data_IF_862834032266
#
_entry.id   IF_862834032266
#
_cell.length_a   1.000
_cell.length_b   1.000
_cell.length_c   1.000
_cell.angle_alpha   90.00
_cell.angle_beta   90.00
_cell.angle_gamma   90.00
#
_symmetry.space_group_name_H-M   'P 1'
#
loop_
_entity.id
_entity.type
_entity.pdbx_description
1 polymer ?
#
# COMPACT_ATOMS: atom_id res chain seq x y z
N UNK A 1 31.98 -59.15 3.82
CA UNK A 1 30.71 -59.41 4.44
C UNK A 1 29.38 -58.37 3.11
N UNK A 2 28.55 -59.52 2.83
CA UNK A 2 27.62 -59.04 2.13
C UNK A 2 27.53 -57.48 1.19
N UNK A 3 27.63 -58.42 -0.23
CA UNK A 3 26.84 -58.71 -0.85
C UNK A 3 25.47 -57.80 -1.80
N UNK A 4 26.12 -57.46 -3.11
CA UNK A 4 25.70 -56.49 -4.20
C UNK A 4 24.25 -57.58 -4.31
N UNK A 5 23.53 -56.86 -5.31
CA UNK A 5 22.54 -57.66 -6.49
C UNK A 5 21.71 -56.88 -7.12
N UNK A 6 22.18 -56.24 -8.44
CA UNK A 6 21.24 -55.30 -9.40
C UNK A 6 20.32 -55.84 -10.03
N UNK A 7 19.15 -55.51 -10.40
CA UNK A 7 18.28 -56.04 -11.83
C UNK A 7 17.70 -55.59 -12.97
N UNK A 8 17.55 -56.01 -14.12
CA UNK A 8 17.10 -56.19 -15.07
C UNK A 8 15.81 -55.04 -15.02
N UNK A 9 15.85 -54.26 -17.00
CA UNK A 9 14.96 -53.67 -17.28
C UNK A 9 13.51 -54.43 -17.55
N UNK A 10 12.57 -53.67 -17.89
CA UNK A 10 11.49 -53.96 -18.55
C UNK A 10 11.00 -53.01 -20.11
N UNK A 11 10.86 -53.18 -21.05
CA UNK A 11 10.38 -51.71 -22.43
C UNK A 11 9.44 -52.98 -22.88
N UNK A 12 8.57 -52.59 -22.99
CA UNK A 12 7.32 -52.75 -24.01
C UNK A 12 6.79 -52.02 -25.23
N UNK A 13 7.56 -52.07 -26.43
CA UNK A 13 6.97 -51.32 -27.70
C UNK A 13 5.40 -52.09 -28.23
N UNK A 14 4.86 -51.15 -28.67
CA UNK A 14 3.62 -51.61 -29.52
C UNK A 14 3.49 -50.44 -30.44
N UNK A 15 2.88 -50.92 -32.13
CA UNK A 15 3.02 -50.12 -33.29
C UNK A 15 2.25 -49.29 -33.31
N UNK A 16 2.15 -48.75 -34.35
CA UNK A 16 1.27 -47.67 -35.32
C UNK A 16 0.15 -48.29 -36.28
N UNK A 17 -0.98 -47.30 -36.92
CA UNK A 17 -1.79 -47.83 -37.48
C UNK A 17 -2.31 -46.83 -38.18
N UNK A 18 -1.65 -46.52 -39.68
CA UNK A 18 -2.64 -45.62 -40.38
C UNK A 18 -3.46 -45.84 -40.83
N UNK A 19 -4.41 -45.01 -41.36
CA UNK A 19 -5.38 -45.21 -42.28
C UNK A 19 -5.14 -44.17 -43.39
N UNK A 20 -5.10 -44.23 -44.55
CA UNK A 20 -4.63 -43.18 -45.73
C UNK A 20 -5.79 -42.83 -46.24
N UNK A 21 -6.91 -41.58 -46.53
CA UNK A 21 -7.29 -41.22 -48.07
C UNK A 21 -6.61 -40.22 -48.43
N UNK A 22 -6.57 -40.23 -49.81
CA UNK A 22 -5.96 -39.03 -50.72
C UNK A 22 -7.02 -38.06 -51.21
N UNK A 23 -6.66 -37.43 -51.74
CA UNK A 23 -7.15 -36.30 -52.73
C UNK A 23 -8.22 -35.34 -51.96
N UNK A 24 -7.23 -33.58 -52.47
CA UNK A 24 -7.00 -33.18 -53.52
C UNK A 24 -5.98 -32.10 -53.41
N UNK A 25 -5.80 -31.12 -54.73
CA UNK A 25 -4.69 -30.63 -55.18
C UNK A 25 -4.88 -28.89 -54.54
N UNK A 26 -4.45 -28.03 -54.99
CA UNK A 26 -4.38 -26.62 -54.73
C UNK A 26 -3.29 -25.52 -54.16
N UNK A 27 -2.66 -25.52 -55.18
CA UNK A 27 -1.63 -24.02 -54.69
C UNK A 27 -2.46 -23.10 -54.30
N UNK A 28 -2.14 -22.33 -53.20
CA UNK A 28 -1.65 -20.88 -53.00
C UNK A 28 -0.34 -20.58 -52.00
N UNK A 29 0.69 -20.28 -52.58
CA UNK A 29 1.84 -19.96 -51.41
C UNK A 29 1.50 -18.24 -51.46
N UNK A 30 0.75 -18.10 -50.43
CA UNK A 30 0.54 -16.72 -49.83
C UNK A 30 1.56 -16.30 -49.04
N UNK A 31 2.72 -15.75 -49.65
CA UNK A 31 3.59 -14.80 -48.98
C UNK A 31 3.21 -13.80 -48.29
N UNK A 32 2.42 -14.27 -46.96
CA UNK A 32 2.55 -13.05 -46.05
C UNK A 32 3.88 -12.56 -45.57
N UNK A 33 3.96 -11.44 -46.13
CA UNK A 33 5.14 -10.15 -45.65
C UNK A 33 4.23 -10.35 -43.69
N UNK A 34 5.04 -11.28 -42.66
CA UNK A 34 4.91 -10.43 -41.83
C UNK A 34 5.54 -9.45 -41.52
N UNK A 35 4.54 -8.36 -41.28
CA UNK A 35 4.81 -6.80 -41.16
C UNK A 35 4.68 -7.16 -39.22
N UNK A 36 6.10 -7.55 -38.98
CA UNK A 36 6.69 -7.60 -37.57
C UNK A 36 5.78 -6.03 -37.09
N UNK A 37 4.70 -6.45 -36.77
CA UNK A 37 4.27 -5.03 -35.84
C UNK A 37 5.58 -5.03 -34.57
N UNK A 38 6.41 -4.44 -34.55
CA UNK A 38 7.42 -4.48 -33.36
C UNK A 38 6.61 -3.48 -32.64
N UNK A 39 5.20 -3.70 -31.50
CA UNK A 39 5.21 -3.59 -30.82
C UNK A 39 6.41 -2.68 -29.84
N UNK A 40 6.79 -1.42 -29.66
CA UNK A 40 7.26 -1.12 -29.02
C UNK A 40 7.69 -2.11 -27.82
N UNK A 41 8.98 -2.31 -27.73
CA UNK A 41 8.92 -3.57 -26.17
C UNK A 41 8.24 -2.14 -24.91
N UNK A 42 7.39 -3.11 -25.05
CA UNK A 42 6.44 -2.31 -23.35
C UNK A 42 7.62 -2.42 -22.27
N UNK A 43 8.05 -1.32 -22.23
CA UNK A 43 9.97 -1.15 -21.68
C UNK A 43 9.06 -1.96 -20.39
N UNK A 44 10.11 -3.16 -19.98
CA UNK A 44 10.14 -3.73 -18.69
C UNK A 44 10.35 -2.78 -17.45
N UNK A 45 9.88 -1.76 -17.24
CA UNK A 45 9.92 -0.81 -16.03
C UNK A 45 10.06 -1.78 -15.11
N UNK A 46 11.06 -2.47 -14.89
CA UNK A 46 11.45 -3.23 -13.97
C UNK A 46 11.62 -2.68 -12.39
N UNK A 47 10.78 -2.89 -11.74
CA UNK A 47 10.65 -2.18 -10.39
C UNK A 47 12.08 -2.09 -9.49
N UNK A 48 12.98 -1.03 -8.97
CA UNK A 48 13.60 -1.97 -7.93
C UNK A 48 12.90 -3.03 -7.12
N UNK A 49 13.71 -3.87 -7.01
CA UNK A 49 12.84 -4.61 -5.71
C UNK A 49 13.32 -3.93 -4.18
N UNK A 50 12.02 -3.87 -3.87
CA UNK A 50 10.92 -3.05 -2.65
C UNK A 50 12.19 -3.79 -1.01
N UNK A 51 13.04 -4.67 -1.41
CA UNK A 51 13.75 -5.34 -0.50
C UNK A 51 15.81 -5.08 -1.05
N UNK A 52 15.88 -4.13 -1.53
CA UNK A 52 16.87 -3.98 -2.50
C UNK A 52 16.89 -2.39 -2.44
N UNK A 53 17.83 -1.42 -2.06
CA UNK A 53 18.03 0.02 -2.74
C UNK A 53 18.72 -0.07 -3.69
N UNK A 54 17.98 0.93 -4.79
CA UNK A 54 18.96 0.89 -5.91
C UNK A 54 20.00 1.61 -5.66
N UNK A 55 21.25 0.94 -6.97
CA UNK A 55 22.69 1.57 -6.97
C UNK A 55 22.77 2.99 -7.30
N UNK A 56 21.79 3.10 -8.15
CA UNK A 56 21.34 4.75 -8.62
C UNK A 56 20.23 5.20 -8.63
N UNK A 57 20.10 6.92 -8.22
CA UNK A 57 18.96 7.53 -8.49
C UNK A 57 17.82 7.24 -8.97
N UNK A 58 17.23 6.65 -9.26
CA UNK A 58 15.48 6.15 -10.25
C UNK A 58 14.18 6.67 -9.78
N UNK A 59 13.49 7.32 -10.93
CA UNK A 59 12.34 7.77 -10.42
C UNK A 59 11.50 6.25 -10.55
N UNK A 60 10.67 6.58 -9.10
CA UNK A 60 10.09 5.64 -8.78
C UNK A 60 8.34 5.45 -9.47
N UNK A 61 8.51 4.41 -9.51
CA UNK A 61 6.94 3.63 -10.71
C UNK A 61 6.69 5.38 -11.93
N UNK A 62 7.78 5.59 -12.47
CA UNK A 62 6.95 6.79 -13.56
C UNK A 62 5.84 6.90 -14.01
N UNK A 63 5.05 7.48 -13.93
CA UNK A 63 3.66 7.48 -14.85
C UNK A 63 2.76 6.71 -14.23
N UNK A 64 3.05 5.94 -13.02
CA UNK A 64 2.31 5.32 -12.18
C UNK A 64 2.16 5.93 -10.97
N UNK A 65 2.78 5.83 -10.27
CA UNK A 65 3.10 6.88 -8.46
C UNK A 65 3.84 8.18 -9.23
N UNK A 66 5.01 8.21 -9.26
CA UNK A 66 5.36 9.41 -9.94
C UNK A 66 5.10 10.28 -10.78
N UNK A 67 4.13 10.97 -10.71
CA UNK A 67 3.40 11.95 -11.63
C UNK A 67 3.57 13.22 -11.42
N UNK A 68 2.90 14.03 -12.56
CA UNK A 68 2.40 16.06 -12.07
C UNK A 68 1.56 16.06 -11.31
N UNK A 69 0.67 15.46 -11.03
CA UNK A 69 -0.21 15.66 -9.90
C UNK A 69 0.17 15.54 -8.36
N UNK A 70 -0.27 16.40 -7.64
CA UNK A 70 0.14 16.41 -6.38
C UNK A 70 0.23 15.24 -5.52
N UNK A 71 1.14 14.53 -5.26
CA UNK A 71 0.93 13.34 -4.40
C UNK A 71 2.01 13.23 -2.99
N UNK A 72 1.09 12.82 -1.92
CA UNK A 72 2.06 12.79 -0.98
C UNK A 72 1.22 11.20 -0.34
N UNK A 73 1.93 10.68 1.31
CA UNK A 73 1.71 9.92 1.96
C UNK A 73 1.73 8.51 0.56
N UNK A 74 2.98 7.65 1.51
CA UNK A 74 2.71 6.54 0.75
C UNK A 74 2.75 5.07 1.90
N UNK A 75 2.43 4.17 1.53
CA UNK A 75 1.39 2.99 1.58
C UNK A 75 1.98 1.79 1.24
N UNK A 76 2.64 1.05 1.56
CA UNK A 76 3.40 -0.24 0.79
C UNK A 76 3.18 -1.36 1.57
N UNK A 77 1.88 -2.59 1.24
CA UNK A 77 1.47 -3.57 1.56
C UNK A 77 2.37 -4.51 2.43
N UNK A 78 2.70 -5.23 3.22
CA UNK A 78 3.60 -5.82 3.53
C UNK A 78 3.78 -6.52 2.48
N UNK A 79 2.86 -7.31 1.92
CA UNK A 79 2.87 -8.54 1.14
C UNK A 79 3.71 -8.01 -0.25
N UNK A 80 4.11 -6.54 -0.53
CA UNK A 80 4.13 -5.58 -1.73
C UNK A 80 3.71 -5.66 -2.79
N UNK A 81 2.39 -6.48 -2.33
CA UNK A 81 1.38 -6.83 -4.01
C UNK A 81 0.43 -5.22 -3.79
N UNK A 82 0.43 -4.43 -3.11
CA UNK A 82 -0.56 -2.85 -3.51
C UNK A 82 0.44 -1.99 -2.85
N UNK A 83 0.63 -0.60 -3.34
CA UNK A 83 0.77 0.26 -2.59
C UNK A 83 -0.12 1.45 -3.24
N UNK A 84 -0.59 1.97 -2.09
CA UNK A 84 -1.67 3.36 -1.95
C UNK A 84 -1.00 4.71 -1.57
N UNK A 85 -1.62 5.42 -2.51
CA UNK A 85 -0.57 6.70 -2.37
C UNK A 85 -1.84 7.76 -2.03
N UNK A 86 -1.92 9.10 -1.41
CA UNK A 86 -2.89 10.30 -1.08
C UNK A 86 -2.40 11.11 -2.62
N UNK A 87 -3.65 11.39 -3.56
CA UNK A 87 -3.06 12.46 -4.74
C UNK A 87 -4.40 13.34 -3.97
N UNK A 88 -3.81 14.77 -4.30
CA UNK A 88 -4.46 15.50 -4.22
C UNK A 88 -4.22 16.92 -5.12
N UNK A 89 -5.51 17.98 -5.22
CA UNK A 89 -5.58 18.65 -5.92
C UNK A 89 -4.98 19.57 -5.32
N UNK A 90 -4.24 20.50 -6.30
CA UNK A 90 -3.76 21.78 -6.26
C UNK A 90 -4.77 22.58 -4.19
N UNK A 91 -4.25 23.26 -3.88
CA UNK A 91 -4.84 23.88 -2.62
C UNK A 91 -5.88 23.39 -1.69
N UNK A 92 -6.12 21.92 -1.88
CA UNK A 92 -6.31 20.86 -1.26
C UNK A 92 -7.83 20.81 -1.16
N UNK A 93 -8.95 21.02 -2.26
CA UNK A 93 -10.41 21.47 -2.45
C UNK A 93 -10.55 19.71 -2.90
N UNK A 94 -9.59 18.91 -2.94
CA UNK A 94 -9.95 17.34 -2.98
C UNK A 94 -8.73 15.95 -2.67
N UNK A 95 -9.10 15.25 -2.24
CA UNK A 95 -8.21 14.40 -1.68
C UNK A 95 -8.69 13.19 -1.67
N UNK A 96 -7.97 11.99 -2.52
CA UNK A 96 -8.57 10.91 -2.54
C UNK A 96 -7.04 9.20 -2.29
N UNK A 97 -7.50 8.08 -1.95
CA UNK A 97 -6.58 7.32 -1.71
C UNK A 97 -6.63 6.49 -3.25
N UNK A 98 -5.20 6.95 -3.99
CA UNK A 98 -4.85 5.96 -4.80
C UNK A 98 -4.49 4.61 -4.46
N UNK A 99 -4.73 3.71 -5.39
CA UNK A 99 -4.26 2.37 -5.30
C UNK A 99 -3.59 2.10 -6.78
N UNK A 100 -2.46 1.41 -6.59
CA UNK A 100 -1.83 0.68 -7.43
C UNK A 100 -1.56 -0.65 -7.12
N UNK A 101 -2.11 -2.11 -8.10
CA UNK A 101 -1.22 -3.56 -7.79
C UNK A 101 -0.68 -3.85 -8.91
N UNK A 102 0.41 -4.48 -7.71
CA UNK A 102 1.46 -5.12 -8.42
C UNK A 102 0.73 -6.67 -9.41
N UNK A 103 1.44 -6.97 -10.43
CA UNK A 103 0.92 -8.18 -11.39
C UNK A 103 1.92 -8.79 -11.52
N UNK A 104 2.03 -9.46 -12.97
CA UNK A 104 3.24 -10.48 -13.78
C UNK A 104 3.26 -9.19 -14.60
N UNK A 105 2.99 -8.17 -15.41
CA UNK A 105 3.11 -7.22 -16.61
C UNK A 105 3.68 -6.00 -15.62
N UNK A 106 3.43 -6.24 -14.51
CA UNK A 106 4.46 -5.12 -13.59
C UNK A 106 3.20 -4.53 -12.79
N UNK A 107 2.99 -3.02 -12.21
CA UNK A 107 2.38 -2.19 -11.97
C UNK A 107 0.99 -1.86 -12.67
N UNK A 108 -0.15 -1.82 -12.29
CA UNK A 108 -1.29 -1.67 -12.57
C UNK A 108 -1.35 -0.18 -12.90
N UNK A 109 -2.00 0.39 -13.78
CA UNK A 109 -3.00 1.93 -13.70
C UNK A 109 -3.32 2.42 -12.58
N UNK A 110 -3.22 3.31 -12.00
CA UNK A 110 -3.86 3.68 -10.59
C UNK A 110 -5.37 3.92 -10.60
N UNK A 111 -5.84 3.67 -9.80
CA UNK A 111 -7.34 3.52 -9.21
C UNK A 111 -7.96 4.33 -8.12
N UNK A 112 -8.93 5.32 -7.76
CA UNK A 112 -9.31 5.50 -6.43
C UNK A 112 -9.66 4.29 -6.05
N UNK A 113 -9.43 4.26 -4.74
CA UNK A 113 -9.51 2.72 -3.69
C UNK A 113 -10.79 2.82 -3.74
N UNK A 114 -11.47 1.83 -3.72
CA UNK A 114 -13.06 1.58 -3.16
C UNK A 114 -13.60 1.95 -2.40
N UNK A 115 -12.98 2.04 -1.06
CA UNK A 115 -13.55 3.14 -0.02
C UNK A 115 -13.04 4.80 0.20
N UNK A 116 -12.44 4.86 -0.86
CA UNK A 116 -12.22 6.35 -1.19
C UNK A 116 -12.58 7.28 -2.75
N UNK A 117 -12.60 8.52 -2.12
CA UNK A 117 -12.94 9.38 -3.17
C UNK A 117 -14.39 10.26 -3.32
N UNK A 118 -15.10 9.89 -2.08
CA UNK A 118 -16.25 10.85 -2.14
C UNK A 118 -16.16 11.68 -1.01
N UNK A 119 -15.37 11.76 0.33
CA UNK A 119 -14.90 12.31 1.42
C UNK A 119 -13.32 13.05 1.38
N UNK A 120 -12.59 13.66 1.89
CA UNK A 120 -10.83 13.90 1.72
C UNK A 120 -10.54 12.84 2.65
N UNK A 121 -9.81 11.59 1.70
CA UNK A 121 -8.93 10.68 2.40
C UNK A 121 -7.54 10.99 2.17
N UNK A 122 -6.40 10.81 3.08
CA UNK A 122 -5.50 10.82 3.34
C UNK A 122 -4.59 9.66 4.30
N UNK A 123 -3.35 10.14 3.97
CA UNK A 123 -2.21 9.38 4.62
C UNK A 123 -2.79 7.96 5.10
N UNK A 124 -3.01 6.95 3.75
CA UNK A 124 -2.91 5.29 4.38
C UNK A 124 -1.75 4.62 5.19
N UNK A 125 -2.13 3.81 5.90
CA UNK A 125 -1.15 3.56 6.84
C UNK A 125 -1.59 1.94 6.74
N UNK A 126 -0.31 1.10 6.29
CA UNK A 126 -1.16 -0.60 6.45
C UNK A 126 -0.09 -0.98 8.11
N UNK A 127 -1.48 -1.50 8.91
CA UNK A 127 -0.80 -2.75 9.81
C UNK A 127 0.47 -3.31 9.49
N UNK A 128 1.05 -3.91 10.52
CA UNK A 128 2.12 -4.75 10.16
C UNK A 128 1.83 -6.14 9.75
N UNK A 129 0.90 -6.60 10.30
CA UNK A 129 0.28 -7.77 9.90
C UNK A 129 -0.54 -7.64 8.61
N UNK A 130 -0.54 -6.38 7.84
CA UNK A 130 -1.57 -6.22 6.35
C UNK A 130 -2.69 -6.30 6.44
N UNK A 131 -3.48 -6.78 7.74
CA UNK A 131 -4.71 -7.33 7.69
C UNK A 131 -5.50 -5.87 7.87
N UNK A 132 -5.17 -4.52 8.27
CA UNK A 132 -6.04 -3.23 7.94
C UNK A 132 -5.31 -2.21 7.22
N UNK A 133 -5.65 -1.38 6.56
CA UNK A 133 -5.30 -0.31 6.21
C UNK A 133 -6.27 1.14 7.13
N UNK A 134 -5.37 1.71 7.53
CA UNK A 134 -5.37 2.96 8.12
C UNK A 134 -5.64 4.14 7.74
N UNK A 135 -6.19 5.37 7.99
CA UNK A 135 -6.54 6.70 6.85
C UNK A 135 -6.91 7.41 8.29
N UNK A 136 -6.72 8.93 7.72
CA UNK A 136 -7.27 10.08 8.24
C UNK A 136 -8.80 10.13 6.79
N UNK A 137 -9.64 10.99 7.73
CA UNK A 137 -10.51 11.23 7.00
C UNK A 137 -12.28 11.94 7.46
N UNK A 138 -12.34 13.32 6.76
CA UNK A 138 -13.17 14.27 7.57
C UNK A 138 -13.97 13.32 6.93
N UNK A 139 -15.02 12.11 6.55
CA UNK A 139 -16.27 11.78 6.66
C UNK A 139 -17.07 11.55 7.43
N UNK A 140 -18.15 11.93 7.72
CA UNK A 140 -19.66 11.61 8.73
C UNK A 140 -19.52 10.42 9.19
N UNK A 141 -19.52 10.46 10.74
CA UNK A 141 -20.37 9.85 11.55
C UNK A 141 -22.02 9.59 10.84
N UNK A 142 -22.59 10.66 11.00
CA UNK A 142 -23.95 10.33 9.90
C UNK A 142 -24.07 11.43 9.31
N UNK A 143 -24.92 11.61 8.49
CA UNK A 143 -25.48 11.88 7.46
C UNK A 143 -24.44 12.31 6.19
N UNK A 144 -24.53 13.63 5.58
CA UNK A 144 -23.03 13.99 4.52
C UNK A 144 -22.55 15.19 4.75
N UNK A 145 -22.62 15.91 5.76
CA UNK A 145 -21.92 16.90 6.53
C UNK A 145 -20.82 16.74 6.89
N UNK A 146 -19.37 17.03 6.12
CA UNK A 146 -17.77 16.30 6.68
C UNK A 146 -17.53 17.13 8.29
N UNK A 147 -17.00 16.44 8.33
CA UNK A 147 -16.81 16.98 9.76
C UNK A 147 -15.25 17.27 10.03
N UNK A 148 -14.34 17.24 10.90
CA UNK A 148 -13.24 17.12 11.55
C UNK A 148 -12.85 16.27 10.58
N UNK A 149 -11.49 15.46 10.31
CA UNK A 149 -10.79 14.48 10.06
C UNK A 149 -10.37 13.87 11.00
N UNK A 150 -10.72 12.38 11.36
CA UNK A 150 -11.02 11.26 12.26
C UNK A 150 -9.72 10.26 11.64
N UNK A 151 -9.45 9.50 12.67
CA UNK A 151 -8.70 8.32 12.28
C UNK A 151 -9.86 6.87 11.81
N UNK A 152 -9.97 6.63 10.49
CA UNK A 152 -10.61 5.56 10.35
C UNK A 152 -9.82 3.73 10.15
N UNK A 153 -10.22 2.76 9.70
CA UNK A 153 -9.70 1.90 9.22
C UNK A 153 -10.64 1.32 8.31
N UNK A 154 -10.00 0.32 7.68
CA UNK A 154 -10.27 -0.76 6.66
C UNK A 154 -10.10 -2.16 6.28
N UNK A 155 -10.56 -3.35 6.37
CA UNK A 155 -10.19 -4.60 6.74
C UNK A 155 -9.42 -4.63 5.08
N UNK A 156 -8.71 -5.49 4.77
CA UNK A 156 -7.67 -6.37 3.76
C UNK A 156 -8.69 -7.67 3.69
N UNK A 157 -9.21 -7.70 3.24
CA UNK A 157 -9.78 -9.59 2.65
C UNK A 157 -9.50 -10.12 1.76
N UNK A 158 -9.27 -11.30 1.55
CA UNK A 158 -9.24 -12.10 -0.03
C UNK A 158 -10.14 -11.46 -1.12
N UNK A 159 -11.66 -10.92 -0.83
CA UNK A 159 -12.48 -10.70 -1.29
C UNK A 159 -11.90 -9.08 -2.10
N UNK A 160 -10.80 -8.42 -1.21
CA UNK A 160 -10.57 -7.04 -1.57
C UNK A 160 -10.82 -5.87 -0.22
N UNK A 161 -10.87 -4.81 -0.42
CA UNK A 161 -11.68 -4.15 0.68
C UNK A 161 -12.78 -4.14 1.62
N UNK A 162 -13.34 -4.35 3.14
CA UNK A 162 -14.44 -3.90 3.42
C UNK A 162 -14.68 -2.96 3.90
N UNK A 163 -15.32 -2.35 4.85
CA UNK A 163 -15.98 -1.34 5.20
C UNK A 163 -15.73 -0.38 6.04
N UNK A 164 -15.05 0.96 5.65
CA UNK A 164 -14.12 1.52 6.68
C UNK A 164 -15.30 1.64 8.03
N UNK A 165 -14.22 1.49 8.82
CA UNK A 165 -14.27 1.63 10.61
C UNK A 165 -14.05 3.13 11.14
N UNK A 166 -14.82 3.96 11.79
CA UNK A 166 -14.12 4.97 12.57
C UNK A 166 -13.55 4.50 13.71
N UNK A 167 -12.48 5.19 14.42
CA UNK A 167 -11.86 4.24 15.27
C UNK A 167 -12.60 4.92 16.56
N UNK A 168 -13.20 6.03 16.71
CA UNK A 168 -14.04 6.35 17.47
C UNK A 168 -13.22 6.80 18.78
N UNK A 169 -14.18 7.34 19.73
CA UNK A 169 -13.38 7.45 21.24
C UNK A 169 -12.79 6.21 21.75
N UNK A 170 -11.69 6.04 22.07
CA UNK A 170 -11.36 7.46 23.01
C UNK A 170 -9.60 7.84 22.15
N UNK A 171 -9.84 7.38 20.82
CA UNK A 171 -8.71 7.68 19.60
C UNK A 171 -8.65 9.08 19.00
N UNK A 172 -10.24 9.06 18.60
CA UNK A 172 -10.53 10.28 17.67
C UNK A 172 -10.72 11.23 18.98
N UNK A 173 -10.22 12.48 18.61
CA UNK A 173 -9.96 13.35 20.12
C UNK A 173 -11.15 14.79 19.47
N UNK A 174 -11.34 15.84 20.31
CA UNK A 174 -11.80 16.67 19.20
C UNK A 174 -10.46 17.27 18.32
N UNK A 175 -11.30 17.43 17.39
CA UNK A 175 -10.22 18.55 16.54
C UNK A 175 -9.80 17.41 15.82
N UNK A 176 -8.56 17.82 14.39
CA UNK A 176 -8.06 16.70 13.52
C UNK A 176 -7.09 15.86 14.16
N UNK A 177 -7.59 14.62 13.80
CA UNK A 177 -6.16 12.94 13.62
C UNK A 177 -6.04 12.57 12.76
N UNK A 178 -4.60 12.72 12.44
CA UNK A 178 -3.70 13.02 11.00
C UNK A 178 -2.75 11.74 11.25
N UNK A 179 -2.03 11.17 10.51
CA UNK A 179 -0.84 10.31 9.95
C UNK A 179 -1.06 9.23 10.98
N UNK A 180 -1.96 8.45 10.86
CA UNK A 180 -1.57 7.08 11.19
C UNK A 180 -0.64 6.03 10.92
N UNK A 181 0.27 5.57 12.26
CA UNK A 181 1.30 5.06 11.79
C UNK A 181 1.50 3.72 13.57
N UNK A 182 0.98 2.28 12.68
CA UNK A 182 0.81 1.12 13.51
C UNK A 182 2.76 0.45 13.81
N UNK A 183 2.60 -0.11 14.89
CA UNK A 183 3.57 -0.86 15.65
C UNK A 183 3.51 -2.59 15.62
N UNK A 184 3.84 -3.46 15.68
CA UNK A 184 3.55 -5.01 15.77
C UNK A 184 2.49 -5.53 16.67
N UNK A 185 2.89 -4.84 17.89
CA UNK A 185 2.06 -4.84 19.22
C UNK A 185 0.32 -4.47 18.91
N UNK A 186 0.51 -3.65 17.86
CA UNK A 186 -0.75 -2.79 17.72
C UNK A 186 -1.00 -1.21 18.39
N UNK A 187 0.29 -0.86 19.08
CA UNK A 187 0.20 0.86 18.85
C UNK A 187 -0.26 1.14 18.15
N UNK A 188 -0.61 2.16 18.10
CA UNK A 188 -1.12 3.30 17.16
C UNK A 188 -0.56 5.10 17.49
N UNK A 189 0.40 5.43 17.03
CA UNK A 189 0.84 6.71 16.88
C UNK A 189 0.39 7.59 15.49
N UNK A 190 0.10 8.93 15.99
CA UNK A 190 -0.79 9.50 14.85
C UNK A 190 -0.61 11.01 15.46
N UNK A 191 -1.05 11.80 14.68
CA UNK A 191 -0.38 13.69 14.72
C UNK A 191 -1.78 14.10 15.15
N UNK A 192 -2.20 14.99 16.61
CA UNK A 192 -2.57 15.64 16.90
C UNK A 192 -2.37 16.83 17.64
N UNK A 193 -3.39 17.90 17.56
CA UNK A 193 -3.42 18.70 18.38
C UNK A 193 -4.30 18.92 19.38
N UNK A 194 -4.36 18.94 20.36
CA UNK A 194 -5.27 18.69 22.09
C UNK A 194 -4.92 19.12 22.90
N UNK A 195 -5.38 19.65 24.04
CA UNK A 195 -5.36 20.84 24.92
C UNK A 195 -3.97 20.02 26.41
N UNK A 196 -3.35 18.94 25.75
CA UNK A 196 -2.47 18.38 26.40
C UNK A 196 -1.54 18.23 25.54
N UNK A 197 -1.48 18.54 24.34
CA UNK A 197 -0.34 19.22 23.34
C UNK A 197 0.43 19.59 23.96
N UNK A 198 2.18 19.48 23.55
CA UNK A 198 3.09 20.64 24.50
C UNK A 198 3.56 21.42 23.24
N UNK A 199 3.18 21.63 22.08
CA UNK A 199 3.50 22.33 20.80
C UNK A 199 2.16 22.26 20.18
N UNK A 200 1.90 22.97 18.82
CA UNK A 200 0.81 23.25 18.22
C UNK A 200 0.11 22.00 17.50
N UNK A 201 0.87 20.88 17.28
CA UNK A 201 0.95 19.46 16.71
C UNK A 201 1.55 18.78 17.31
N UNK A 202 1.51 17.58 18.09
CA UNK A 202 2.00 16.37 18.58
C UNK A 202 1.75 15.36 17.93
N UNK A 203 3.05 14.43 18.18
CA UNK A 203 2.76 12.81 17.78
C UNK A 203 1.89 12.24 19.63
N UNK A 204 0.66 11.81 19.22
CA UNK A 204 0.27 10.95 20.06
C UNK A 204 0.36 9.11 20.32
N UNK A 205 0.13 8.58 21.14
CA UNK A 205 0.08 7.19 20.91
C UNK A 205 -0.81 6.62 21.84
N UNK A 206 -2.02 5.91 20.96
CA UNK A 206 -2.60 5.09 21.81
C UNK A 206 -2.06 3.47 21.91
N UNK A 207 -2.29 3.22 23.31
CA UNK A 207 -2.09 1.79 23.67
C UNK A 207 -2.85 0.71 23.26
N UNK A 208 -2.48 -0.35 22.22
CA UNK A 208 -3.11 -1.35 21.82
C UNK A 208 -3.66 -2.64 23.54
N UNK A 209 -4.52 -2.83 24.11
CA UNK A 209 -5.07 -3.74 24.74
C UNK A 209 -6.36 -4.47 24.40
N UNK A 210 -6.33 -5.65 25.30
CA UNK A 210 -7.27 -6.99 25.24
C UNK A 210 -9.35 -5.93 25.17
N UNK A 211 -9.11 -4.27 25.41
CA UNK A 211 -9.95 -3.88 25.81
C UNK A 211 -10.37 -2.71 24.85
N UNK A 212 -9.57 -2.96 23.60
CA UNK A 212 -8.69 -1.75 22.51
C UNK A 212 -7.92 -1.27 22.85
N UNK A 213 -8.00 0.31 22.30
CA UNK A 213 -6.74 1.53 22.44
C UNK A 213 -7.58 2.10 23.36
N UNK A 214 -6.34 2.50 24.56
CA UNK A 214 -5.99 3.04 25.30
C UNK A 214 -6.34 4.74 25.06
N UNK A 215 -6.67 5.32 25.84
CA UNK A 215 -6.90 7.32 25.77
C UNK A 215 -5.50 7.45 25.21
N UNK A 216 -4.97 8.49 24.34
CA UNK A 216 -3.87 8.65 23.72
C UNK A 216 -3.13 9.83 24.35
N UNK A 217 -1.89 9.27 24.76
CA UNK A 217 -0.77 10.79 25.39
C UNK A 217 0.25 10.99 24.61
N UNK A 218 0.68 12.17 24.33
CA UNK A 218 1.43 13.11 23.82
C UNK A 218 2.61 12.52 24.11
N UNK A 219 3.90 12.25 22.99
CA UNK A 219 4.96 11.38 23.31
C UNK A 219 5.70 12.65 24.25
N UNK A 220 6.65 11.55 24.81
CA UNK A 220 7.56 12.31 25.81
C UNK A 220 8.25 14.24 25.28
N UNK A 221 9.08 14.69 25.90
CA UNK A 221 9.79 16.21 25.96
C UNK A 221 11.06 15.65 24.82
N UNK A 222 11.43 14.65 24.33
CA UNK A 222 12.67 14.21 23.60
C UNK A 222 12.02 14.36 22.19
N UNK A 223 10.67 14.20 22.04
CA UNK A 223 9.89 14.11 20.32
C UNK A 223 9.29 15.22 20.44
N UNK A 224 8.03 15.85 21.52
CA UNK A 224 7.52 16.36 21.33
C UNK A 224 8.38 17.71 21.76
N UNK A 225 7.97 19.21 21.21
CA UNK A 225 8.36 20.31 21.73
C UNK A 225 7.70 21.20 21.82
N UNK A 226 7.65 22.43 22.16
CA UNK A 226 6.92 24.00 21.60
C UNK A 226 6.36 23.65 20.21
N UNK A 227 7.13 23.36 19.34
CA UNK A 227 7.44 23.87 18.07
C UNK A 227 5.78 23.12 17.29
N UNK A 228 6.35 22.37 16.65
CA UNK A 228 5.20 21.35 15.44
C UNK A 228 6.10 20.19 15.66
N UNK A 229 5.58 18.90 16.02
CA UNK A 229 5.89 17.34 15.21
C UNK A 229 4.47 16.46 15.24
N UNK A 230 5.23 16.19 13.53
CA UNK A 230 4.07 15.45 12.83
C UNK A 230 4.69 14.46 11.89
N UNK A 231 3.09 13.66 11.49
CA UNK A 231 3.41 12.95 10.29
C UNK A 231 4.61 11.84 10.82
N UNK A 232 4.64 11.19 11.30
CA UNK A 232 5.23 10.25 12.11
C UNK A 232 5.51 8.90 11.62
N UNK A 233 6.77 8.42 11.27
CA UNK A 233 6.44 6.90 10.86
C UNK A 233 7.46 6.18 12.27
N UNK A 234 6.48 4.82 12.88
CA UNK A 234 6.92 4.11 13.84
C UNK A 234 7.63 2.99 13.04
N UNK A 235 8.73 2.21 13.42
CA UNK A 235 9.26 0.69 13.34
C UNK A 235 8.14 -0.28 13.90
N UNK A 236 8.04 -1.05 13.33
CA UNK A 236 6.91 -2.13 13.96
C UNK A 236 7.34 -2.42 15.52
N UNK A 237 8.84 -2.89 15.55
CA UNK A 237 9.38 -3.31 16.65
C UNK A 237 9.87 -1.73 17.85
N UNK A 238 9.17 -0.74 17.13
CA UNK A 238 9.31 0.60 18.07
C UNK A 238 10.64 1.18 18.10
N UNK A 239 11.44 0.27 18.30
CA UNK A 239 13.51 0.85 18.27
C UNK A 239 13.63 2.02 17.84
N UNK A 240 12.48 2.68 16.86
CA UNK A 240 12.88 3.89 16.21
C UNK A 240 11.35 4.37 15.95
N UNK A 241 11.84 5.78 15.78
CA UNK A 241 10.62 6.79 14.83
C UNK A 241 11.04 7.76 14.23
N UNK A 242 10.67 8.28 12.79
CA UNK A 242 10.88 9.18 12.47
C UNK A 242 9.50 10.01 12.19
N UNK A 243 9.70 11.29 11.85
CA UNK A 243 8.83 12.47 12.40
C UNK A 243 9.13 13.63 11.75
N UNK A 244 8.51 14.28 11.06
CA UNK A 244 8.66 16.23 10.60
C UNK A 244 8.73 16.65 12.41
N UNK A 245 9.72 17.56 12.26
CA UNK A 245 9.39 18.41 13.11
C UNK A 245 9.68 19.97 12.52
N UNK A 246 9.09 20.72 12.96
CA UNK A 246 9.02 22.31 12.45
C UNK A 246 9.41 23.29 13.84
N UNK A 247 10.07 24.77 13.75
CA UNK A 247 9.87 25.64 14.47
C UNK A 247 10.33 24.94 16.33
N UNK A 248 11.43 24.03 16.06
CA UNK A 248 11.92 23.17 17.44
C UNK A 248 12.50 23.88 17.80
N UNK A 249 12.36 24.48 19.34
CA UNK A 249 13.81 25.33 20.02
C UNK A 249 14.88 24.53 20.09
N UNK A 250 16.02 25.70 19.81
CA UNK A 250 17.33 24.86 19.50
C UNK A 250 18.30 24.64 20.76
#
# INVERSE_FOLDING_TARGET
MAKGVGFLRYLKKAKPTMHRLLLGLGFITALVAACEVTTPSELEIGFPALHQPPTTLEVFAPGRISSHHVQRDIAIAPDSAIILYTLASPERAFAAIMEVRRSEQGWSTPKVAPFSGRFMDLEPAFSPDGRWLYFSSNRPLSGDSTQDFDLWRVPRTVQGWGKPENLGHPVNGPGDDFYPSLAANGNLYFTASRPDSKGNEDIYQAIWTDSGYSSPTPLGTGINSTGFEFNAFVSPDESYLIFTGYARPG
#
